data_IF_274118813151
#
_entry.id   IF_274118813151
#
_cell.length_a   1.000
_cell.length_b   1.000
_cell.length_c   1.000
_cell.angle_alpha   90.00
_cell.angle_beta   90.00
_cell.angle_gamma   90.00
#
_symmetry.space_group_name_H-M   'P 1'
#
loop_
_entity.id
_entity.type
_entity.pdbx_description
1 polymer ?
#
# COMPACT_ATOMS: atom_id res chain seq x y z
N UNK A 1 56.65 6.09 21.72
CA UNK A 1 55.45 4.98 21.57
C UNK A 1 54.97 5.51 20.14
N UNK A 2 55.52 5.04 19.52
CA UNK A 2 54.66 4.89 17.95
C UNK A 2 53.03 4.05 17.76
N UNK A 3 52.00 4.44 18.18
CA UNK A 3 50.62 3.31 17.81
C UNK A 3 51.00 3.10 16.50
N UNK A 4 50.75 2.09 15.90
CA UNK A 4 50.82 1.60 14.66
C UNK A 4 49.07 1.53 14.38
N UNK A 5 48.72 2.13 13.43
CA UNK A 5 47.24 2.04 13.36
C UNK A 5 46.73 1.00 12.39
N UNK A 6 45.91 0.18 13.11
CA UNK A 6 45.71 -1.08 12.50
C UNK A 6 45.13 -0.73 10.76
N UNK A 7 45.33 -1.45 10.12
CA UNK A 7 44.70 -0.94 8.64
C UNK A 7 43.61 -1.87 8.67
N UNK A 8 42.65 -1.25 8.72
CA UNK A 8 41.29 -1.25 8.73
C UNK A 8 40.87 -1.92 7.25
N UNK A 9 40.30 -2.86 6.94
CA UNK A 9 39.31 -3.35 5.61
C UNK A 9 38.01 -3.18 5.46
N UNK A 10 37.75 -2.75 4.31
CA UNK A 10 36.77 -2.04 3.95
C UNK A 10 35.36 -3.24 4.61
N UNK A 11 35.58 -4.52 4.71
CA UNK A 11 34.50 -5.54 5.23
C UNK A 11 34.23 -4.94 6.69
N UNK A 12 35.34 -4.69 7.37
CA UNK A 12 35.76 -4.21 8.47
C UNK A 12 34.72 -3.11 9.37
N UNK A 13 35.00 -2.29 8.29
CA UNK A 13 34.26 -1.09 8.36
C UNK A 13 32.98 -1.35 8.67
N UNK A 14 32.40 -2.51 7.53
CA UNK A 14 31.00 -1.98 7.22
C UNK A 14 30.50 -3.62 8.62
N UNK A 15 31.04 -3.65 9.06
CA UNK A 15 31.08 -4.79 10.51
C UNK A 15 31.03 -3.87 11.46
N UNK A 16 31.80 -2.80 11.33
CA UNK A 16 31.62 -1.04 13.04
C UNK A 16 30.56 -0.12 12.31
N UNK A 17 29.94 -0.41 11.06
CA UNK A 17 28.96 0.44 10.97
C UNK A 17 27.55 0.10 11.47
N UNK A 18 27.26 -1.58 11.31
CA UNK A 18 26.68 -1.91 12.10
C UNK A 18 26.47 -1.81 13.95
N UNK A 19 27.99 -2.04 14.30
CA UNK A 19 28.62 -1.54 15.42
C UNK A 19 27.93 -0.29 16.33
N UNK A 20 27.38 0.79 15.32
CA UNK A 20 27.14 2.24 15.79
C UNK A 20 25.88 1.62 15.58
N UNK A 21 24.72 1.14 15.03
CA UNK A 21 23.34 0.95 15.71
C UNK A 21 23.41 0.47 16.99
N UNK A 22 23.87 -0.45 17.24
CA UNK A 22 23.75 -0.93 18.63
C UNK A 22 24.79 0.26 19.66
N UNK A 23 25.13 1.08 19.38
CA UNK A 23 25.82 1.89 20.63
C UNK A 23 24.59 2.00 21.72
N UNK A 24 23.47 1.88 21.68
CA UNK A 24 21.98 2.61 22.17
C UNK A 24 22.20 0.94 23.17
N UNK A 25 22.89 0.01 23.36
CA UNK A 25 22.80 -1.38 24.17
C UNK A 25 23.92 -0.98 25.18
N UNK A 26 25.09 -0.44 24.65
CA UNK A 26 26.29 -0.76 25.16
C UNK A 26 26.16 -0.44 26.70
N UNK A 27 25.32 0.10 27.94
CA UNK A 27 24.81 -0.15 29.37
C UNK A 27 24.83 -0.66 29.91
N UNK A 28 24.22 -1.95 29.09
CA UNK A 28 24.03 -3.69 30.21
C UNK A 28 25.85 -4.34 29.92
N UNK A 29 26.03 -4.35 30.91
CA UNK A 29 27.06 -5.32 31.19
C UNK A 29 27.37 -6.35 30.24
N UNK A 30 26.24 -7.05 29.62
CA UNK A 30 26.21 -8.65 28.73
C UNK A 30 26.87 -8.06 27.68
N UNK A 31 27.78 -9.38 26.96
CA UNK A 31 28.49 -9.41 25.94
C UNK A 31 27.26 -9.97 25.00
N UNK A 32 26.62 -8.92 24.48
CA UNK A 32 25.54 -8.75 23.54
C UNK A 32 25.68 -9.66 22.45
N UNK A 33 26.70 -9.33 21.75
CA UNK A 33 27.67 -10.78 20.75
C UNK A 33 28.01 -12.00 21.11
N UNK A 34 28.21 -12.15 22.51
CA UNK A 34 27.69 -13.69 22.39
C UNK A 34 26.34 -14.24 22.52
N UNK A 35 25.30 -13.54 21.83
CA UNK A 35 24.01 -14.16 22.03
C UNK A 35 24.28 -14.49 20.09
N UNK A 36 22.95 -15.93 20.21
CA UNK A 36 22.80 -16.36 18.57
C UNK A 36 22.22 -15.28 17.99
N UNK A 37 20.82 -14.61 18.51
CA UNK A 37 20.52 -13.17 17.76
C UNK A 37 21.45 -12.35 17.28
N UNK A 38 22.50 -11.94 18.25
CA UNK A 38 23.36 -10.78 17.71
C UNK A 38 24.44 -11.02 16.59
N UNK A 39 23.91 -11.91 15.82
CA UNK A 39 24.48 -12.51 14.87
C UNK A 39 24.07 -12.01 13.25
N UNK A 40 24.80 -11.26 13.21
CA UNK A 40 24.29 -10.80 10.86
C UNK A 40 23.69 -11.41 10.62
N UNK A 41 24.37 -12.48 10.14
CA UNK A 41 23.94 -13.82 9.31
C UNK A 41 22.48 -14.43 9.54
N UNK A 42 22.24 -14.73 10.72
CA UNK A 42 21.08 -15.01 11.25
C UNK A 42 20.08 -13.92 11.84
N UNK A 43 20.14 -12.68 11.31
CA UNK A 43 19.46 -11.64 11.23
C UNK A 43 18.89 -11.08 9.85
N UNK A 44 20.29 -11.15 9.01
CA UNK A 44 19.13 -11.61 7.52
C UNK A 44 18.37 -12.54 7.10
N UNK A 45 19.00 -13.56 7.72
CA UNK A 45 17.71 -15.06 7.33
C UNK A 45 17.21 -14.66 7.80
N UNK A 46 16.84 -14.55 9.28
CA UNK A 46 14.93 -14.08 9.49
C UNK A 46 14.53 -12.77 9.37
N UNK A 47 14.88 -12.19 8.63
CA UNK A 47 14.06 -11.14 8.22
C UNK A 47 14.17 -11.27 6.59
N UNK A 48 14.75 -12.21 5.98
CA UNK A 48 14.10 -12.97 4.69
C UNK A 48 12.83 -13.48 5.01
N UNK A 49 13.05 -14.34 5.71
CA UNK A 49 12.06 -15.43 6.24
C UNK A 49 11.02 -14.84 6.58
N UNK A 50 11.06 -13.88 7.68
CA UNK A 50 9.54 -12.60 8.00
C UNK A 50 9.19 -11.95 6.61
N UNK A 51 9.65 -11.93 5.67
CA UNK A 51 9.60 -10.92 4.86
C UNK A 51 8.63 -11.89 3.85
N UNK A 52 8.92 -13.24 3.75
CA UNK A 52 8.43 -14.28 3.08
C UNK A 52 7.07 -14.39 3.66
N UNK A 53 7.01 -15.02 4.85
CA UNK A 53 6.01 -15.19 5.53
C UNK A 53 5.00 -14.05 5.56
N UNK A 54 5.22 -13.00 5.71
CA UNK A 54 4.38 -11.64 5.62
C UNK A 54 3.84 -11.88 4.09
N UNK A 55 4.72 -11.27 3.18
CA UNK A 55 4.19 -11.80 2.17
C UNK A 55 2.94 -12.72 1.34
N UNK A 56 2.98 -13.95 1.95
CA UNK A 56 2.37 -14.81 2.14
C UNK A 56 0.67 -14.62 2.72
N UNK A 57 0.79 -14.02 4.16
CA UNK A 57 -0.08 -13.03 4.41
C UNK A 57 -1.22 -12.05 3.92
N UNK A 58 -0.26 -10.91 3.45
CA UNK A 58 -0.51 -9.61 3.00
C UNK A 58 -1.20 -10.09 1.70
N UNK A 59 -0.65 -11.08 0.65
CA UNK A 59 -1.81 -11.77 -0.15
C UNK A 59 -2.96 -12.37 -0.05
N UNK A 60 -3.41 -13.06 1.06
CA UNK A 60 -4.42 -13.22 1.86
C UNK A 60 -5.58 -12.04 1.57
N UNK A 61 -4.74 -11.30 2.69
CA UNK A 61 -5.65 -9.76 2.57
C UNK A 61 -5.79 -9.19 2.11
N UNK A 62 -4.72 -8.57 1.13
CA UNK A 62 -5.26 -8.43 -0.43
C UNK A 62 -6.66 -9.07 -1.27
N UNK A 63 -6.61 -10.15 -1.29
CA UNK A 63 -7.65 -10.84 -2.24
C UNK A 63 -8.85 -10.52 -1.28
N UNK A 64 -9.22 -10.06 0.05
CA UNK A 64 -10.36 -9.92 0.63
C UNK A 64 -10.35 -8.40 0.49
N UNK A 65 -9.45 -7.33 0.56
CA UNK A 65 -9.71 -5.93 0.23
C UNK A 65 -9.78 -5.84 -1.55
N UNK A 66 -9.81 -6.53 -2.24
CA UNK A 66 -9.75 -6.24 -3.79
C UNK A 66 -11.45 -6.76 -3.75
N UNK A 67 -11.89 -7.49 -3.05
CA UNK A 67 -13.80 -8.51 -3.05
C UNK A 67 -14.07 -6.89 -2.28
N UNK A 68 -13.24 -5.97 -1.28
CA UNK A 68 -13.90 -5.18 -0.87
C UNK A 68 -14.30 -3.99 -1.34
N UNK A 69 -13.24 -3.64 -2.33
CA UNK A 69 -13.05 -2.39 -3.39
C UNK A 69 -14.05 -2.94 -4.39
N UNK A 70 -13.86 -3.75 -4.94
CA UNK A 70 -15.17 -3.95 -6.45
C UNK A 70 -16.46 -3.77 -5.51
N UNK A 71 -16.65 -4.26 -4.47
CA UNK A 71 -17.97 -4.27 -3.77
C UNK A 71 -18.28 -2.80 -3.72
N UNK A 72 -17.87 -2.04 -3.08
CA UNK A 72 -17.59 -0.64 -2.73
C UNK A 72 -18.01 0.59 -3.84
N UNK A 73 -16.90 0.17 -5.34
CA UNK A 73 -17.04 0.81 -6.26
C UNK A 73 -18.75 0.22 -6.97
N UNK A 74 -18.90 -1.17 -6.91
CA UNK A 74 -20.42 -1.10 -7.52
C UNK A 74 -21.26 -0.44 -6.61
N UNK A 75 -21.22 -0.47 -5.04
CA UNK A 75 -22.32 -0.10 -4.50
C UNK A 75 -22.60 1.96 -4.28
N UNK A 76 -21.56 2.36 -4.35
CA UNK A 76 -21.17 3.65 -4.88
C UNK A 76 -21.75 3.94 -6.24
N UNK A 77 -21.58 3.52 -7.57
CA UNK A 77 -22.33 3.18 -8.79
C UNK A 77 -23.99 3.78 -8.86
N UNK A 78 -24.35 2.33 -7.78
CA UNK A 78 -25.80 2.57 -7.54
C UNK A 78 -26.25 3.46 -6.42
N UNK A 79 -25.90 3.89 -5.96
CA UNK A 79 -26.06 4.91 -4.80
C UNK A 79 -26.00 6.37 -5.99
N UNK A 80 -25.05 6.30 -6.69
CA UNK A 80 -25.06 7.90 -7.27
C UNK A 80 -26.09 7.73 -8.20
N UNK A 81 -26.47 6.82 -9.46
CA UNK A 81 -27.35 6.58 -10.43
C UNK A 81 -28.92 6.95 -9.53
N UNK A 82 -29.04 5.92 -8.62
CA UNK A 82 -30.40 6.29 -7.69
C UNK A 82 -30.91 7.83 -6.70
N UNK A 83 -29.40 8.40 -6.61
CA UNK A 83 -29.72 9.57 -6.14
C UNK A 83 -30.15 10.85 -6.79
N UNK A 84 -29.11 10.59 -8.37
CA UNK A 84 -29.70 11.40 -9.31
C UNK A 84 -31.19 11.46 -9.67
N UNK A 85 -31.45 9.68 -9.60
CA UNK A 85 -33.30 10.12 -10.14
C UNK A 85 -33.96 10.22 -9.09
N UNK A 86 -33.62 10.31 -7.79
CA UNK A 86 -34.53 11.42 -6.57
C UNK A 86 -34.42 12.47 -6.61
N UNK A 87 -33.19 12.91 -6.96
CA UNK A 87 -33.07 14.75 -6.85
C UNK A 87 -33.48 15.07 -7.88
N UNK A 88 -33.66 14.92 -8.98
CA UNK A 88 -33.75 15.30 -10.56
C UNK A 88 -35.29 15.77 -10.57
N UNK A 89 -36.26 15.67 -10.00
CA UNK A 89 -37.54 16.95 -9.62
C UNK A 89 -37.28 17.64 -8.44
N UNK A 90 -36.31 17.28 -7.67
CA UNK A 90 -36.31 18.58 -6.76
C UNK A 90 -35.41 19.70 -6.60
N UNK A 91 -34.66 19.54 -7.18
CA UNK A 91 -33.25 20.78 -7.22
C UNK A 91 -32.24 19.91 -8.52
N UNK A 92 -32.24 20.93 -9.58
CA UNK A 92 -31.96 20.60 -11.13
C UNK A 92 -30.45 20.85 -10.75
N UNK A 93 -29.82 21.83 -10.14
CA UNK A 93 -28.70 22.38 -9.78
C UNK A 93 -27.88 21.07 -9.06
N UNK A 94 -28.50 20.69 -7.97
CA UNK A 94 -27.90 19.92 -7.32
C UNK A 94 -27.38 18.13 -8.02
N UNK A 95 -28.62 18.05 -9.11
CA UNK A 95 -28.13 17.07 -10.33
C UNK A 95 -27.28 17.17 -10.61
N UNK A 96 -26.95 18.28 -11.14
CA UNK A 96 -25.69 18.52 -12.36
C UNK A 96 -24.48 18.65 -11.39
N UNK A 97 -24.26 18.47 -9.99
CA UNK A 97 -23.26 18.59 -9.30
C UNK A 97 -23.19 17.34 -8.74
N UNK A 98 -24.02 16.23 -8.63
CA UNK A 98 -23.91 14.77 -8.79
C UNK A 98 -23.67 13.94 -10.12
N UNK A 99 -24.26 14.61 -11.27
CA UNK A 99 -23.75 14.29 -12.07
C UNK A 99 -22.38 14.20 -12.24
N UNK A 100 -21.91 15.39 -12.56
CA UNK A 100 -20.62 15.91 -12.39
C UNK A 100 -19.11 14.90 -11.51
N UNK A 101 -19.87 14.70 -10.00
CA UNK A 101 -19.25 13.81 -9.42
C UNK A 101 -18.83 12.15 -10.17
N UNK A 102 -20.37 11.64 -10.22
CA UNK A 102 -20.86 10.73 -9.96
C UNK A 102 -19.71 10.15 -12.19
N UNK A 103 -19.58 10.92 -13.38
CA UNK A 103 -18.61 10.81 -14.09
C UNK A 103 -17.41 10.77 -13.50
N UNK A 104 -16.43 11.25 -13.14
CA UNK A 104 -15.20 11.53 -12.41
C UNK A 104 -15.32 10.20 -11.49
N UNK A 105 -16.20 9.59 -10.67
CA UNK A 105 -15.75 8.49 -9.92
C UNK A 105 -16.41 7.15 -10.82
N UNK A 106 -16.83 7.47 -12.25
CA UNK A 106 -16.90 6.19 -12.94
C UNK A 106 -15.82 5.90 -13.81
N UNK A 107 -14.98 7.29 -14.04
CA UNK A 107 -13.43 6.91 -14.77
C UNK A 107 -12.52 6.61 -13.58
N UNK A 108 -12.48 6.91 -12.37
CA UNK A 108 -11.87 5.96 -11.41
C UNK A 108 -12.16 4.75 -11.45
N UNK A 109 -13.55 4.11 -11.65
CA UNK A 109 -13.80 2.76 -11.19
C UNK A 109 -13.37 2.09 -12.27
N UNK A 110 -13.81 2.59 -13.16
CA UNK A 110 -13.14 1.76 -14.22
C UNK A 110 -11.67 1.48 -14.53
N UNK A 111 -10.87 2.44 -14.09
CA UNK A 111 -9.70 2.55 -13.93
C UNK A 111 -9.47 1.59 -12.83
N UNK A 112 -9.72 1.31 -11.82
CA UNK A 112 -9.22 0.53 -10.52
C UNK A 112 -9.52 -1.47 -11.56
N UNK A 113 -11.23 -1.12 -11.71
CA UNK A 113 -11.87 -2.58 -12.50
C UNK A 113 -10.49 -3.24 -13.77
N UNK A 114 -10.09 -1.77 -14.77
CA UNK A 114 -9.13 -2.50 -15.56
C UNK A 114 -7.77 -3.36 -14.62
N UNK A 115 -7.56 -2.22 -13.88
CA UNK A 115 -5.91 -3.02 -12.82
C UNK A 115 -6.42 -4.23 -12.33
N UNK A 116 -7.50 -4.01 -11.76
CA UNK A 116 -7.96 -5.89 -11.27
C UNK A 116 -8.31 -6.76 -12.16
N UNK A 117 -8.34 -6.70 -13.38
CA UNK A 117 -8.73 -7.64 -14.44
C UNK A 117 -7.01 -7.98 -14.83
N UNK A 118 -6.31 -7.02 -15.17
CA UNK A 118 -4.85 -7.46 -15.20
C UNK A 118 -4.06 -8.12 -14.14
N UNK A 119 -4.57 -7.67 -13.14
CA UNK A 119 -4.35 -8.66 -11.83
C UNK A 119 -4.86 -9.97 -11.84
N UNK A 120 -5.90 -10.17 -12.29
CA UNK A 120 -6.10 -11.74 -12.30
C UNK A 120 -6.05 -12.25 -13.40
N UNK A 121 -5.24 -11.67 -14.25
CA UNK A 121 -4.86 -12.23 -15.57
C UNK A 121 -3.38 -12.67 -15.02
N UNK A 122 -2.46 -12.23 -14.53
CA UNK A 122 -1.08 -12.93 -13.66
C UNK A 122 -1.00 -14.28 -13.21
N UNK A 123 -0.13 -15.54 -13.58
CA UNK A 123 -0.30 -16.31 -13.28
C UNK A 123 0.29 -16.36 -11.70
N UNK A 124 -0.54 -17.37 -10.87
CA UNK A 124 -0.31 -17.12 -9.07
C UNK A 124 -1.41 -16.56 -8.57
N UNK A 125 -3.09 -15.87 -9.47
CA UNK A 125 -3.20 -15.30 -8.54
C UNK A 125 -4.62 -16.11 -7.85
N UNK A 126 -4.83 -15.85 -6.82
CA UNK A 126 -5.83 -16.56 -5.88
C UNK A 126 -7.08 -16.00 -5.31
N UNK A 127 -7.43 -15.14 -5.52
CA UNK A 127 -8.63 -14.20 -5.36
C UNK A 127 -9.43 -14.06 -6.39
N UNK A 128 -10.12 -13.42 -5.95
CA UNK A 128 -11.56 -13.41 -6.76
C UNK A 128 -12.11 -12.00 -7.60
N UNK A 129 -12.65 -11.74 -8.19
CA UNK A 129 -12.78 -10.18 -9.20
C UNK A 129 -14.71 -10.34 -8.73
N UNK A 130 -15.56 -11.58 -8.30
CA UNK A 130 -16.74 -11.68 -7.78
C UNK A 130 -17.26 -10.09 -6.49
N UNK A 131 -18.14 -9.76 -6.99
CA UNK A 131 -18.85 -9.14 -6.14
C UNK A 131 -19.03 -9.65 -4.93
N UNK A 132 -18.51 -9.58 -3.66
CA UNK A 132 -19.05 -9.46 -2.40
C UNK A 132 -20.45 -8.78 -1.73
N UNK A 133 -20.97 -9.57 -1.17
CA UNK A 133 -22.04 -8.69 -0.74
C UNK A 133 -21.99 -7.38 0.47
N UNK A 134 -22.43 -6.44 0.54
CA UNK A 134 -21.83 -5.62 1.34
C UNK A 134 -23.01 -5.57 2.51
N UNK A 135 -22.65 -5.49 3.92
CA UNK A 135 -23.15 -5.49 4.72
C UNK A 135 -24.34 -3.89 5.25
N UNK A 136 -23.72 -3.33 4.54
CA UNK A 136 -24.44 -1.81 4.71
C UNK A 136 -24.99 -1.24 3.30
N UNK A 137 -25.82 -2.40 3.09
CA UNK A 137 -26.79 -2.01 1.54
C UNK A 137 -27.93 -1.32 2.32
N UNK A 138 -28.41 -1.07 3.32
CA UNK A 138 -29.53 -0.91 4.29
C UNK A 138 -28.80 1.19 4.17
N UNK A 139 -28.14 1.09 4.81
CA UNK A 139 -27.47 2.48 5.18
C UNK A 139 -27.43 3.54 3.93
N UNK A 140 -27.31 2.91 2.62
CA UNK A 140 -27.44 3.67 1.31
C UNK A 140 -28.74 4.17 1.10
N UNK A 141 -29.76 3.25 1.31
CA UNK A 141 -31.20 2.91 1.06
C UNK A 141 -31.92 3.87 1.91
N UNK A 142 -31.60 3.86 3.65
CA UNK A 142 -32.05 4.89 4.42
C UNK A 142 -31.73 6.20 4.38
N UNK A 143 -30.21 6.59 3.78
CA UNK A 143 -29.78 8.03 3.41
C UNK A 143 -31.17 8.04 2.28
N UNK A 144 -30.90 7.64 1.54
CA UNK A 144 -32.08 7.87 0.35
C UNK A 144 -33.58 8.22 0.84
N UNK A 145 -33.82 7.62 2.14
CA UNK A 145 -35.21 7.63 2.29
C UNK A 145 -34.94 8.54 3.67
N UNK A 146 -34.20 9.45 4.35
CA UNK A 146 -34.35 10.45 5.09
C UNK A 146 -34.14 11.31 4.72
N UNK A 147 -34.28 11.93 2.90
CA UNK A 147 -35.11 13.42 2.23
C UNK A 147 -36.46 13.56 2.29
N UNK A 148 -37.57 12.72 2.97
CA UNK A 148 -38.71 12.87 3.27
C UNK A 148 -38.76 13.69 4.39
N UNK A 149 -37.59 14.24 5.07
CA UNK A 149 -38.61 15.30 6.15
C UNK A 149 -38.05 16.52 5.67
N UNK A 150 -38.75 17.66 5.53
CA UNK A 150 -39.17 19.02 5.62
C UNK A 150 -38.05 19.54 6.48
N UNK A 151 -37.21 20.70 6.14
CA UNK A 151 -36.20 21.50 7.26
C UNK A 151 -35.19 21.16 7.70
N UNK A 152 -33.83 21.27 7.75
CA UNK A 152 -32.45 21.41 8.71
C UNK A 152 -31.78 22.04 7.67
N UNK A 153 -31.76 23.41 7.45
CA UNK A 153 -30.70 24.37 6.94
C UNK A 153 -29.95 24.60 8.45
N UNK A 154 -29.03 23.75 8.44
CA UNK A 154 -28.40 23.78 9.75
C UNK A 154 -27.35 22.88 9.85
N UNK A 155 -26.07 22.69 8.73
CA UNK A 155 -24.72 22.10 9.21
C UNK A 155 -23.40 22.42 8.25
N UNK A 156 -23.81 22.96 6.78
CA UNK A 156 -22.86 22.85 5.94
C UNK A 156 -21.76 24.48 5.49
N UNK A 157 -21.58 24.87 6.79
CA UNK A 157 -21.02 26.96 6.60
C UNK A 157 -19.58 26.43 6.90
N UNK A 158 -18.91 25.59 6.87
CA UNK A 158 -17.71 25.18 7.64
C UNK A 158 -16.36 24.76 6.23
N UNK A 159 -16.40 24.55 5.26
CA UNK A 159 -15.38 24.65 4.49
C UNK A 159 -15.61 24.77 3.01
N UNK A 160 -15.09 26.23 3.12
CA UNK A 160 -15.15 26.70 1.52
C UNK A 160 -13.97 27.46 1.85
N UNK A 161 -12.56 27.32 2.07
CA UNK A 161 -11.54 27.72 1.69
C UNK A 161 -10.87 27.59 0.46
N UNK A 162 -11.28 28.75 -0.43
CA UNK A 162 -10.72 29.56 -1.35
C UNK A 162 -9.52 28.38 -2.49
N UNK A 163 -9.81 27.80 -3.23
CA UNK A 163 -8.88 27.54 -4.48
C UNK A 163 -9.11 28.14 -5.67
N UNK A 164 -8.46 29.42 -5.62
CA UNK A 164 -8.62 30.09 -7.06
C UNK A 164 -6.63 30.53 -6.82
N UNK A 165 -6.03 29.05 -7.71
CA UNK A 165 -5.10 30.26 -8.74
C UNK A 165 -4.77 29.16 -9.48
N UNK A 166 -4.54 29.42 -10.87
CA UNK A 166 -4.38 28.99 -12.13
C UNK A 166 -2.94 29.33 -12.38
N UNK A 167 -1.97 28.65 -13.07
CA UNK A 167 -0.80 28.93 -13.16
C UNK A 167 -0.16 28.09 -13.70
N UNK A 168 0.52 28.00 -14.98
CA UNK A 168 1.07 26.98 -16.37
C UNK A 168 2.26 26.47 -15.80
N UNK A 169 2.36 25.35 -16.49
CA UNK A 169 3.48 24.50 -17.00
C UNK A 169 4.73 25.22 -17.27
N UNK A 170 5.91 24.58 -16.72
CA UNK A 170 7.43 23.91 -17.77
C UNK A 170 7.80 22.78 -16.82
N UNK A 171 8.03 21.99 -17.32
CA UNK A 171 8.95 21.40 -18.08
C UNK A 171 10.29 20.83 -17.44
N UNK A 172 10.70 19.59 -17.30
CA UNK A 172 12.03 18.90 -17.49
C UNK A 172 11.77 17.09 -17.66
N UNK A 173 12.74 17.04 -18.51
CA UNK A 173 12.89 15.51 -18.63
C UNK A 173 13.79 14.86 -17.59
N UNK A 174 13.67 13.55 -17.30
CA UNK A 174 14.98 12.62 -17.01
C UNK A 174 14.32 11.21 -16.58
N UNK A 175 14.15 10.52 -17.73
CA UNK A 175 14.05 9.28 -17.68
C UNK A 175 15.84 8.77 -16.64
N UNK A 176 15.21 7.69 -15.65
CA UNK A 176 15.95 7.06 -14.77
C UNK A 176 15.45 5.39 -14.78
N UNK A 177 15.32 4.77 -16.30
CA UNK A 177 15.05 3.28 -16.28
C UNK A 177 16.35 2.55 -15.69
N UNK A 178 16.42 2.47 -14.14
CA UNK A 178 17.04 1.73 -13.43
C UNK A 178 16.03 0.04 -12.66
N UNK A 179 16.16 -0.36 -14.49
CA UNK A 179 16.01 -1.96 -13.95
C UNK A 179 17.17 -2.51 -12.87
N UNK A 180 16.38 -3.00 -11.91
CA UNK A 180 17.14 -3.77 -11.09
C UNK A 180 17.46 -5.21 -11.83
N UNK A 181 18.51 -4.89 -12.15
CA UNK A 181 19.23 -6.72 -12.84
C UNK A 181 20.38 -7.25 -12.00
N UNK A 182 20.45 -8.24 -11.33
CA UNK A 182 21.05 -9.37 -10.56
C UNK A 182 21.05 -9.41 -8.82
N UNK A 183 20.28 -8.95 -8.34
CA UNK A 183 20.39 -9.53 -6.58
C UNK A 183 19.77 -10.75 -6.13
N UNK A 184 18.70 -11.21 -7.27
CA UNK A 184 18.31 -12.24 -7.15
C UNK A 184 19.37 -13.95 -7.25
N UNK A 185 19.83 -13.43 -8.37
CA UNK A 185 21.22 -14.85 -8.75
C UNK A 185 22.39 -14.73 -8.05
N UNK A 186 22.79 -14.15 -6.82
CA UNK A 186 23.89 -13.90 -5.88
C UNK A 186 23.22 -14.44 -4.97
N UNK A 187 21.38 -14.23 -4.31
CA UNK A 187 21.21 -14.99 -3.43
C UNK A 187 20.82 -16.25 -3.26
N UNK A 188 20.75 -16.81 -4.47
CA UNK A 188 20.92 -18.26 -5.01
C UNK A 188 21.55 -18.87 -4.93
N UNK A 189 22.87 -17.98 -5.04
CA UNK A 189 24.45 -18.92 -5.12
C UNK A 189 24.39 -18.68 -4.01
N UNK A 190 24.12 -18.26 -2.72
CA UNK A 190 24.70 -18.10 -1.47
C UNK A 190 23.86 -19.08 -0.95
N UNK A 191 22.76 -18.98 -1.28
CA UNK A 191 21.75 -20.64 -0.54
C UNK A 191 22.32 -21.68 -1.09
N UNK A 192 22.60 -21.90 -2.31
CA UNK A 192 23.54 -23.30 -2.60
C UNK A 192 24.79 -23.40 -1.99
N UNK A 193 25.76 -22.55 -1.99
CA UNK A 193 26.60 -22.55 -1.03
C UNK A 193 26.53 -23.12 0.64
N UNK A 194 25.71 -22.52 0.94
CA UNK A 194 25.50 -22.74 2.55
C UNK A 194 24.61 -24.20 2.77
N UNK A 195 24.11 -24.33 1.53
CA UNK A 195 23.28 -25.66 1.87
C UNK A 195 24.63 -27.00 1.47
N UNK A 196 25.40 -26.77 1.04
CA UNK A 196 26.86 -28.04 0.18
C UNK A 196 27.64 -27.80 2.09
N UNK A 197 27.37 -27.03 2.89
CA UNK A 197 28.29 -26.85 4.39
C UNK A 197 27.96 -27.38 4.89
N UNK A 198 26.56 -27.76 5.18
CA UNK A 198 25.59 -28.52 5.91
C UNK A 198 25.47 -29.72 5.66
N UNK A 199 25.70 -29.97 4.97
CA UNK A 199 25.15 -31.89 4.07
C UNK A 199 27.08 -32.77 4.63
N UNK A 200 28.30 -32.07 4.31
CA UNK A 200 29.73 -32.46 5.15
C UNK A 200 29.90 -32.32 6.39
#
# INVERSE_FOLDING_TARGET
MILECPQLTWDQVLDYTFLADFNLLHGSQDDIHAHPWANQSLHLYMDSWFKIKQAEEEIRWLNIKICWVITHLHNEQQFLTNMESKVAQVDPPLVFQIRKYHLLQTHFAEQHMQCFQKLAALPGFTGSIKLGVSLNQSLHVEVANLHDVENNAIMYQGLVGDLSDTGNLAGDESDNDSSPKDDDEELHARYRALVTILED
#
